data_IF_140971355130
#
_entry.id   IF_140971355130
#
_cell.length_a   1.000
_cell.length_b   1.000
_cell.length_c   1.000
_cell.angle_alpha   90.00
_cell.angle_beta   90.00
_cell.angle_gamma   90.00
#
_symmetry.space_group_name_H-M   'P 1'
#
loop_
_entity.id
_entity.type
_entity.pdbx_description
1 polymer ?
#
# COMPACT_ATOMS: atom_id res chain seq x y z
N UNK A 1 3.23 -1.86 -12.52
CA UNK A 1 2.08 -0.87 -12.40
C UNK A 1 2.74 0.40 -12.90
N UNK A 2 3.67 1.36 -11.68
CA UNK A 2 3.83 2.31 -12.67
C UNK A 2 3.87 2.93 -14.17
N UNK A 3 5.15 2.09 -14.82
CA UNK A 3 5.76 1.54 -16.34
C UNK A 3 4.40 1.93 -17.14
N UNK A 4 3.63 1.07 -16.40
CA UNK A 4 1.94 0.81 -17.66
C UNK A 4 0.98 1.94 -17.69
N UNK A 5 1.34 2.67 -16.53
CA UNK A 5 -0.56 3.62 -15.70
C UNK A 5 0.39 4.37 -16.60
N UNK A 6 1.48 4.72 -16.99
CA UNK A 6 1.87 6.01 -17.29
C UNK A 6 1.67 6.38 -18.92
N UNK A 7 1.73 4.74 -19.66
CA UNK A 7 1.93 4.27 -21.02
C UNK A 7 0.13 4.66 -21.02
N UNK A 8 0.08 3.83 -20.55
CA UNK A 8 -1.59 3.65 -21.32
C UNK A 8 -2.84 4.54 -20.67
N UNK A 9 -2.87 5.52 -19.57
CA UNK A 9 -3.76 6.48 -18.52
C UNK A 9 -3.08 7.38 -18.06
N UNK A 10 -2.26 8.20 -18.54
CA UNK A 10 -1.24 9.29 -18.06
C UNK A 10 -1.92 10.13 -16.96
N UNK A 11 -3.42 10.27 -17.31
CA UNK A 11 -4.35 11.18 -16.89
C UNK A 11 -5.18 10.96 -15.41
N UNK A 12 -4.99 9.81 -15.32
CA UNK A 12 -5.69 8.86 -14.58
C UNK A 12 -5.60 9.18 -13.05
N UNK A 13 -6.01 9.37 -11.83
CA UNK A 13 -5.97 9.72 -10.89
C UNK A 13 -5.43 8.35 -10.41
N UNK A 14 -4.85 8.22 -9.66
CA UNK A 14 -4.43 6.46 -9.11
C UNK A 14 -4.45 6.86 -7.43
N UNK A 15 -5.00 5.93 -6.72
CA UNK A 15 -5.44 5.51 -5.26
C UNK A 15 -4.36 4.52 -4.84
N UNK A 16 -3.09 4.57 -4.02
CA UNK A 16 -2.12 3.37 -3.56
C UNK A 16 -3.31 2.61 -2.62
N UNK A 17 -3.98 1.64 -2.51
CA UNK A 17 -4.14 0.68 -1.77
C UNK A 17 -3.27 -0.57 -0.92
N UNK A 18 -2.54 -0.07 0.37
CA UNK A 18 -1.84 -1.09 1.35
C UNK A 18 -2.96 -2.12 1.54
N UNK A 19 -3.04 -3.39 1.32
CA UNK A 19 -3.65 -4.51 1.32
C UNK A 19 -3.03 -5.31 2.23
N UNK A 20 -4.00 -6.33 3.45
CA UNK A 20 -3.73 -7.06 4.51
C UNK A 20 -3.27 -6.79 5.79
N UNK A 21 -3.87 -5.16 6.12
CA UNK A 21 -3.66 -4.57 7.18
C UNK A 21 -3.28 -5.22 8.40
N UNK A 22 -4.39 -6.61 8.45
CA UNK A 22 -4.21 -7.77 9.64
C UNK A 22 -2.78 -8.25 9.91
N UNK A 23 -2.06 -8.42 9.00
CA UNK A 23 -0.97 -8.90 8.95
C UNK A 23 -0.05 -7.95 9.84
N UNK A 24 0.02 -6.64 9.51
CA UNK A 24 0.60 -5.70 10.33
C UNK A 24 1.23 -6.36 12.47
N UNK A 25 0.18 -6.45 12.74
CA UNK A 25 -0.20 -6.49 13.95
C UNK A 25 -0.03 -8.54 14.63
N UNK A 26 -0.25 -8.99 13.55
CA UNK A 26 -0.28 -10.87 13.34
C UNK A 26 1.13 -10.66 14.17
N UNK A 27 1.39 -11.46 15.20
CA UNK A 27 2.56 -12.08 16.06
C UNK A 27 2.91 -13.24 15.33
N UNK A 28 2.11 -14.34 14.73
CA UNK A 28 2.58 -15.75 13.55
C UNK A 28 3.60 -15.00 13.05
N UNK A 29 2.58 -13.76 11.79
CA UNK A 29 3.55 -13.22 10.51
C UNK A 29 4.72 -12.27 11.14
N UNK A 30 5.07 -11.69 12.34
CA UNK A 30 5.64 -10.83 12.20
C UNK A 30 7.18 -12.00 13.41
N UNK A 31 7.01 -13.01 13.76
CA UNK A 31 7.98 -14.03 13.92
C UNK A 31 8.56 -14.03 13.21
N UNK A 32 8.05 -14.24 11.15
CA UNK A 32 9.02 -14.59 10.42
C UNK A 32 9.48 -13.75 9.75
N UNK A 33 8.88 -12.34 10.22
CA UNK A 33 8.85 -11.45 9.08
C UNK A 33 9.54 -9.68 9.82
N UNK A 34 10.50 -9.66 9.77
CA UNK A 34 11.21 -8.27 10.57
C UNK A 34 10.82 -7.11 10.31
N UNK A 35 10.65 -7.05 8.67
CA UNK A 35 10.61 -5.99 8.02
C UNK A 35 8.89 -5.62 7.39
N UNK A 36 7.97 -5.23 7.99
CA UNK A 36 6.62 -5.26 7.44
C UNK A 36 6.95 -3.79 7.31
N UNK A 37 5.57 -3.25 5.79
CA UNK A 37 5.52 -1.76 5.15
C UNK A 37 5.04 -1.33 6.65
N UNK A 38 5.11 0.09 6.46
CA UNK A 38 4.36 0.87 8.00
C UNK A 38 4.24 1.91 7.41
N UNK A 39 3.13 2.78 7.58
CA UNK A 39 2.15 3.57 6.99
C UNK A 39 2.94 4.29 6.34
N UNK A 40 4.18 5.16 6.97
CA UNK A 40 5.15 6.15 6.40
C UNK A 40 5.69 5.65 4.84
N UNK A 41 6.16 4.17 5.23
CA UNK A 41 6.67 4.11 3.76
C UNK A 41 5.65 3.63 2.51
N UNK A 42 4.50 3.50 3.06
CA UNK A 42 3.54 3.91 2.22
C UNK A 42 3.12 4.80 2.00
N UNK A 43 2.85 6.00 3.02
CA UNK A 43 2.97 7.35 2.08
C UNK A 43 3.88 7.66 1.27
N UNK A 44 5.23 7.64 1.47
CA UNK A 44 6.36 8.13 1.12
C UNK A 44 6.14 7.62 -0.72
N UNK A 45 6.00 6.35 -0.63
CA UNK A 45 5.74 5.52 -2.24
C UNK A 45 4.07 6.08 -2.75
N UNK A 46 3.48 6.88 -1.46
CA UNK A 46 2.35 7.45 -2.53
C UNK A 46 2.63 9.00 -3.13
N UNK A 47 3.54 9.41 -2.56
CA UNK A 47 3.99 11.04 -2.82
C UNK A 47 5.19 10.43 -4.06
N UNK A 48 6.38 9.21 -4.15
CA UNK A 48 6.98 9.34 -5.02
C UNK A 48 6.50 8.71 -6.74
N UNK A 49 5.29 8.08 -6.28
CA UNK A 49 4.27 7.58 -7.46
C UNK A 49 3.62 8.60 -8.34
N UNK A 50 2.92 9.27 -7.07
CA UNK A 50 2.15 10.59 -7.52
C UNK A 50 0.47 10.29 -7.32
N UNK A 51 0.49 9.23 -6.67
CA UNK A 51 -0.95 8.90 -6.19
C UNK A 51 -1.80 9.67 -5.49
N UNK A 52 -2.87 10.02 -5.88
CA UNK A 52 -4.00 11.25 -5.24
C UNK A 52 -4.23 10.86 -3.99
N UNK A 53 -4.32 10.12 -2.99
CA UNK A 53 -4.07 9.04 -1.55
C UNK A 53 -3.50 7.84 -1.58
N UNK A 54 -3.27 7.67 -0.13
CA UNK A 54 -3.13 6.43 0.27
C UNK A 54 -3.92 5.26 1.16
N UNK A 55 -4.56 4.32 1.27
CA UNK A 55 -5.35 4.27 2.03
C UNK A 55 -4.87 2.69 2.39
N UNK A 56 -5.30 2.40 3.98
CA UNK A 56 -4.31 0.84 4.33
C UNK A 56 -5.68 -0.24 4.73
N UNK A 57 -6.16 -1.06 4.52
CA UNK A 57 -7.41 -1.44 4.82
C UNK A 57 -6.95 -3.40 4.72
N UNK A 58 -7.98 -3.95 5.64
CA UNK A 58 -7.89 -5.38 5.76
C UNK A 58 -9.40 -5.34 5.28
N UNK A 59 -9.47 -6.32 3.87
CA UNK A 59 -10.63 -6.93 3.45
C UNK A 59 -11.46 -8.02 5.06
N UNK A 60 -10.18 -8.68 5.61
CA UNK A 60 -10.29 -9.58 6.30
C UNK A 60 -11.07 -9.33 7.96
N UNK A 61 -10.82 -8.10 8.22
CA UNK A 61 -10.97 -7.77 9.64
C UNK A 61 -12.07 -6.76 9.37
N UNK A 62 -12.36 -6.15 8.19
CA UNK A 62 -13.12 -4.79 7.47
C UNK A 62 -12.33 -3.76 8.51
N UNK A 63 -11.01 -3.38 8.49
CA UNK A 63 -10.86 -1.86 8.68
C UNK A 63 -10.13 -1.55 8.07
#
# INVERSE_FOLDING_TARGET
WMPELRRFAPNVPIVLVGTKLDLRDDKGYLADHTNVITSNQGEELRKQIGAAAYIECSSKTQQ
#
